data_IF_667278250571
#
_entry.id   IF_667278250571
#
_cell.length_a   1.000
_cell.length_b   1.000
_cell.length_c   1.000
_cell.angle_alpha   90.00
_cell.angle_beta   90.00
_cell.angle_gamma   90.00
#
_symmetry.space_group_name_H-M   'P 1'
#
loop_
_entity.id
_entity.type
_entity.pdbx_description
1 polymer ?
#
# COMPACT_ATOMS: atom_id res chain seq x y z
N UNK A 1 -18.29 -4.61 -21.83
CA UNK A 1 -16.75 -3.88 -20.92
C UNK A 1 -16.77 -3.50 -19.73
N UNK A 2 -15.93 -4.55 -18.86
CA UNK A 2 -16.31 -3.65 -17.55
C UNK A 2 -16.06 -2.09 -17.18
N UNK A 3 -16.96 -2.10 -16.53
CA UNK A 3 -17.09 -0.15 -16.26
C UNK A 3 -15.92 0.05 -15.18
N UNK A 4 -15.25 -0.46 -14.61
CA UNK A 4 -13.67 -0.37 -13.95
C UNK A 4 -12.32 -0.07 -14.88
N UNK A 5 -12.48 -0.91 -16.19
CA UNK A 5 -11.82 -0.98 -17.40
C UNK A 5 -11.72 0.43 -18.01
N UNK A 6 -12.93 0.93 -17.98
CA UNK A 6 -13.63 2.08 -19.27
C UNK A 6 -12.86 3.14 -18.16
N UNK A 7 -13.37 3.78 -16.83
CA UNK A 7 -12.57 4.47 -15.43
C UNK A 7 -11.56 4.67 -15.86
N UNK A 8 -10.63 3.18 -15.87
CA UNK A 8 -9.33 3.48 -15.92
C UNK A 8 -8.32 3.51 -17.53
N UNK A 9 -9.18 3.07 -18.11
CA UNK A 9 -8.54 3.79 -19.59
C UNK A 9 -8.83 4.88 -19.78
N UNK A 10 -10.48 5.37 -19.00
CA UNK A 10 -10.11 7.24 -19.90
C UNK A 10 -9.47 8.28 -18.46
N UNK A 11 -9.05 7.51 -17.38
CA UNK A 11 -7.99 8.23 -16.36
C UNK A 11 -6.49 8.10 -17.21
N UNK A 12 -6.24 6.96 -17.65
CA UNK A 12 -5.05 6.71 -18.37
C UNK A 12 -4.78 7.92 -19.15
N UNK A 13 -5.74 8.32 -20.40
CA UNK A 13 -6.02 8.87 -21.08
C UNK A 13 -5.84 10.19 -21.00
N UNK A 14 -6.07 10.98 -19.86
CA UNK A 14 -5.99 12.10 -19.00
C UNK A 14 -4.41 12.43 -19.13
N UNK A 15 -3.78 11.25 -18.32
CA UNK A 15 -2.35 11.55 -18.12
C UNK A 15 -1.35 11.95 -19.31
N UNK A 16 -0.16 12.55 -19.20
CA UNK A 16 1.10 12.64 -20.32
C UNK A 16 1.55 11.55 -20.98
N UNK A 17 2.25 11.31 -21.95
CA UNK A 17 2.30 10.88 -22.40
C UNK A 17 3.85 9.83 -22.38
N UNK A 18 4.51 9.97 -21.42
CA UNK A 18 5.47 9.50 -20.92
C UNK A 18 4.62 8.90 -19.50
N UNK A 19 3.88 9.47 -18.87
CA UNK A 19 3.13 9.32 -17.54
C UNK A 19 2.01 7.42 -18.16
N UNK A 20 1.75 7.51 -18.92
CA UNK A 20 1.04 6.64 -19.51
C UNK A 20 1.78 5.30 -20.09
N UNK A 21 3.04 5.89 -20.48
CA UNK A 21 4.14 4.55 -20.76
C UNK A 21 4.46 3.82 -19.38
N UNK A 22 4.79 4.94 -18.87
CA UNK A 22 4.77 4.23 -16.68
C UNK A 22 4.19 3.67 -16.33
N UNK A 23 3.03 4.13 -16.83
CA UNK A 23 1.57 3.03 -15.87
C UNK A 23 1.87 1.52 -16.33
N UNK A 24 1.87 1.80 -17.65
CA UNK A 24 1.36 0.27 -18.45
C UNK A 24 2.92 -0.31 -18.56
N UNK A 25 4.32 0.17 -17.94
CA UNK A 25 5.20 -0.86 -17.83
C UNK A 25 4.86 -1.35 -16.67
N UNK A 26 4.39 -0.63 -15.59
CA UNK A 26 3.68 -1.08 -13.90
C UNK A 26 2.77 -2.17 -14.10
N UNK A 27 2.14 -2.17 -14.93
CA UNK A 27 1.15 -3.34 -14.82
C UNK A 27 2.03 -4.87 -14.90
N UNK A 28 1.35 -6.00 -13.93
CA UNK A 28 1.67 -7.09 -13.82
C UNK A 28 1.29 -7.75 -14.83
N UNK A 29 1.36 -9.02 -15.16
CA UNK A 29 1.70 -10.01 -16.20
C UNK A 29 0.41 -10.08 -16.16
N UNK A 30 -0.44 -10.58 -15.41
CA UNK A 30 -1.88 -11.16 -15.86
C UNK A 30 -2.88 -9.60 -15.92
N UNK A 31 -2.70 -8.38 -15.95
CA UNK A 31 -3.38 -7.21 -16.30
C UNK A 31 -2.47 -6.91 -17.62
N UNK A 32 -1.54 -6.85 -17.66
CA UNK A 32 -0.79 -6.57 -19.28
C UNK A 32 -1.28 -7.81 -19.92
N UNK A 33 -1.56 -8.77 -20.01
CA UNK A 33 -1.91 -10.05 -21.18
C UNK A 33 -3.76 -9.41 -21.05
N UNK A 34 -4.58 -9.09 -19.91
CA UNK A 34 -5.66 -8.59 -19.88
C UNK A 34 -6.00 -7.36 -20.54
N UNK A 35 -5.11 -6.29 -20.52
CA UNK A 35 -4.73 -5.12 -21.29
C UNK A 35 -4.92 -5.42 -22.88
N UNK A 36 -3.97 -6.42 -22.64
CA UNK A 36 -4.05 -6.79 -24.47
C UNK A 36 -5.01 -7.37 -24.72
N UNK A 37 -5.33 -8.26 -24.47
CA UNK A 37 -6.62 -9.31 -24.96
C UNK A 37 -7.55 -7.79 -25.47
N UNK A 38 -7.93 -7.16 -24.35
CA UNK A 38 -8.79 -6.05 -24.62
C UNK A 38 -8.84 -5.11 -25.70
N UNK A 39 -7.82 -5.39 -26.53
CA UNK A 39 -7.04 -4.03 -27.35
C UNK A 39 -7.05 -2.73 -26.46
N UNK A 40 -6.38 -2.71 -25.37
CA UNK A 40 -6.38 -1.76 -24.52
C UNK A 40 -4.95 -0.51 -25.12
N UNK A 41 -4.48 -0.51 -26.33
CA UNK A 41 -3.46 0.26 -26.55
C UNK A 41 -4.96 0.98 -27.73
N UNK A 42 -5.12 0.75 -28.50
CA UNK A 42 -6.51 0.48 -29.52
C UNK A 42 -7.27 1.89 -28.34
N UNK A 43 -7.82 1.19 -27.59
CA UNK A 43 -8.91 2.05 -26.68
C UNK A 43 -8.28 3.02 -25.53
N UNK A 44 -6.89 3.52 -25.28
CA UNK A 44 -6.24 4.02 -25.08
C UNK A 44 -6.43 5.28 -25.95
N UNK A 45 -5.79 5.05 -27.13
CA UNK A 45 -5.73 6.02 -28.07
C UNK A 45 -7.36 6.67 -28.54
N UNK A 46 -8.13 6.01 -28.39
CA UNK A 46 -10.03 6.15 -28.81
C UNK A 46 -9.78 7.36 -27.75
N UNK A 47 -9.83 6.58 -26.73
CA UNK A 47 -10.11 7.50 -24.83
C UNK A 47 -9.24 9.06 -24.67
N UNK A 48 -8.28 9.17 -25.94
CA UNK A 48 -7.90 10.21 -25.68
C UNK A 48 -8.47 11.46 -26.29
N UNK A 49 -9.26 10.79 -27.20
CA UNK A 49 -10.68 12.28 -27.56
C UNK A 49 -11.22 12.86 -26.47
N UNK A 50 -11.48 11.90 -25.38
CA UNK A 50 -11.91 12.70 -24.16
C UNK A 50 -11.07 13.42 -22.94
N UNK A 51 -10.09 13.79 -23.62
CA UNK A 51 -8.65 14.41 -22.81
C UNK A 51 -9.66 15.86 -22.05
N UNK A 52 -10.44 16.48 -23.50
CA UNK A 52 -10.71 18.23 -22.99
C UNK A 52 -12.30 17.99 -21.97
N UNK A 53 -12.24 16.34 -21.58
CA UNK A 53 -13.49 16.64 -20.82
C UNK A 53 -13.32 16.57 -19.41
N UNK A 54 -13.27 17.48 -18.33
CA UNK A 54 -12.82 17.59 -16.83
C UNK A 54 -13.87 16.03 -16.65
N UNK A 55 -12.74 15.34 -15.82
CA UNK A 55 -13.08 13.85 -15.43
C UNK A 55 -13.54 14.57 -13.95
N UNK A 56 -14.54 13.90 -13.12
CA UNK A 56 -15.12 14.26 -12.10
C UNK A 56 -14.02 13.49 -11.15
N UNK A 57 -13.23 14.43 -10.02
CA UNK A 57 -12.37 14.39 -9.23
C UNK A 57 -12.70 13.15 -8.72
N UNK A 58 -11.33 12.63 -8.72
CA UNK A 58 -11.24 11.36 -7.46
C UNK A 58 -11.78 11.71 -6.30
N UNK A 59 -12.62 10.72 -5.65
CA UNK A 59 -12.38 10.93 -4.12
C UNK A 59 -11.41 10.96 -3.22
N UNK A 60 -10.94 12.43 -2.75
CA UNK A 60 -9.43 12.49 -2.48
C UNK A 60 -9.84 11.11 -1.46
N UNK A 61 -8.22 11.19 -1.53
CA UNK A 61 -7.90 9.87 -0.42
C UNK A 61 -8.32 10.09 0.71
N UNK A 62 -9.06 8.82 1.00
CA UNK A 62 -9.31 9.08 2.81
C UNK A 62 -8.13 9.86 3.97
N UNK A 63 -8.42 10.65 4.19
CA UNK A 63 -7.73 11.18 5.27
C UNK A 63 -6.32 10.09 5.95
N UNK A 64 -4.98 10.17 5.76
CA UNK A 64 -4.59 8.91 5.87
C UNK A 64 -4.62 9.31 7.53
N UNK A 65 -5.13 7.92 8.32
CA UNK A 65 -4.95 7.95 9.80
C UNK A 65 -3.37 7.81 10.10
N UNK A 66 -3.18 9.04 10.87
CA UNK A 66 -2.07 9.50 11.64
C UNK A 66 -0.98 8.36 12.39
N UNK A 67 -0.04 7.65 11.66
CA UNK A 67 1.19 6.68 12.12
C UNK A 67 1.44 7.53 13.51
N UNK A 68 2.05 6.14 14.10
CA UNK A 68 2.47 6.65 15.33
C UNK A 68 4.19 7.95 14.91
N UNK A 69 5.02 8.40 16.04
CA UNK A 69 6.22 9.06 15.52
C UNK A 69 7.14 7.79 15.83
N UNK A 70 7.67 7.51 14.66
CA UNK A 70 9.00 6.46 14.67
C UNK A 70 8.23 5.63 13.90
N UNK A 71 7.19 5.35 13.52
CA UNK A 71 6.69 4.37 12.62
C UNK A 71 7.53 3.84 11.72
N UNK A 72 8.82 4.62 10.34
CA UNK A 72 9.63 4.02 9.46
C UNK A 72 10.71 3.68 10.47
N UNK A 73 11.21 3.93 11.66
CA UNK A 73 12.16 3.22 11.88
C UNK A 73 11.95 1.13 12.15
N UNK A 74 10.70 1.05 11.69
CA UNK A 74 10.21 -0.79 12.19
C UNK A 74 10.21 -1.30 11.07
N UNK A 75 10.32 -0.90 9.51
CA UNK A 75 10.98 -0.86 8.14
C UNK A 75 12.45 -1.59 8.68
N UNK A 76 13.21 -1.30 9.11
CA UNK A 76 14.57 -2.07 9.20
C UNK A 76 14.39 -3.60 10.23
N UNK A 77 13.51 -3.43 10.98
CA UNK A 77 13.28 -4.12 11.82
C UNK A 77 13.30 -5.85 11.76
N UNK A 78 13.19 -6.93 12.41
CA UNK A 78 12.61 -8.18 12.24
C UNK A 78 11.20 -8.18 12.38
N UNK A 79 10.50 -8.92 11.68
CA UNK A 79 9.28 -8.89 11.11
C UNK A 79 8.64 -9.05 12.15
N UNK A 80 8.90 -10.40 13.00
CA UNK A 80 8.29 -10.84 14.37
C UNK A 80 8.42 -9.47 15.07
N UNK A 81 9.45 -8.74 15.38
CA UNK A 81 9.35 -7.30 16.43
C UNK A 81 8.58 -6.51 15.80
N UNK A 82 8.74 -6.36 14.70
CA UNK A 82 7.35 -5.30 14.20
C UNK A 82 6.32 -5.91 14.64
N UNK A 83 5.79 -7.06 14.12
CA UNK A 83 4.80 -7.93 14.66
C UNK A 83 4.26 -7.28 16.35
N UNK A 84 5.08 -7.71 16.66
CA UNK A 84 4.81 -7.13 18.73
C UNK A 84 4.32 -5.38 18.75
N UNK A 85 5.36 -4.79 17.99
CA UNK A 85 5.02 -3.49 18.38
C UNK A 85 4.00 -2.92 17.63
N UNK A 86 3.71 -3.58 16.63
CA UNK A 86 2.02 -2.94 15.62
C UNK A 86 1.03 -3.68 16.49
N UNK A 87 1.55 -4.65 17.34
CA UNK A 87 -0.06 -5.02 18.43
C UNK A 87 -0.38 -4.19 19.99
N UNK A 88 0.71 -3.38 19.78
CA UNK A 88 0.40 -2.11 20.80
C UNK A 88 -0.16 -0.71 20.49
N UNK A 89 -0.58 -1.35 18.93
CA UNK A 89 -0.92 0.11 18.55
C UNK A 89 -2.79 0.29 18.33
N UNK A 90 -3.68 0.78 18.21
CA UNK A 90 -4.83 0.63 17.18
C UNK A 90 -5.14 -0.25 16.05
N UNK A 91 -5.53 -1.07 15.74
CA UNK A 91 -5.83 -2.13 14.59
C UNK A 91 -5.74 -1.36 13.64
N UNK A 92 -6.69 0.27 13.68
CA UNK A 92 -6.78 0.71 12.13
C UNK A 92 -5.38 1.39 12.28
N UNK A 93 -4.73 1.91 12.78
CA UNK A 93 -3.18 2.44 12.33
C UNK A 93 -2.15 0.91 12.49
N UNK A 94 -2.06 0.00 13.15
CA UNK A 94 -1.47 -1.53 12.33
C UNK A 94 -1.51 -1.67 10.57
N UNK A 95 -3.35 -1.83 10.45
CA UNK A 95 -3.22 -2.10 9.31
C UNK A 95 -2.99 -0.91 8.03
N UNK A 96 -3.21 0.44 8.71
CA UNK A 96 -2.32 0.96 7.72
C UNK A 96 -0.86 1.44 7.61
N UNK A 97 0.19 0.65 8.74
CA UNK A 97 0.77 0.36 8.71
C UNK A 97 1.39 -0.80 7.77
N UNK A 98 0.73 -1.90 7.96
CA UNK A 98 1.00 -3.56 6.95
C UNK A 98 0.58 -2.70 5.85
N UNK A 99 -0.13 -1.97 5.56
CA UNK A 99 -0.62 -1.73 3.82
C UNK A 99 0.05 -1.04 3.31
N UNK A 100 0.77 -0.32 3.90
CA UNK A 100 2.26 0.38 3.49
C UNK A 100 3.70 0.15 3.17
N UNK A 101 3.77 -0.77 4.25
CA UNK A 101 5.54 -1.06 4.52
C UNK A 101 5.50 -2.38 4.24
N UNK A 102 4.42 -3.71 4.48
CA UNK A 102 4.51 -4.90 4.71
C UNK A 102 4.35 -5.95 3.11
N UNK A 103 5.05 -4.86 1.91
CA UNK A 103 4.84 -5.83 0.57
C UNK A 103 4.95 -6.78 0.64
N UNK A 104 5.85 -7.88 1.07
CA UNK A 104 6.04 -9.33 1.06
C UNK A 104 4.89 -10.14 2.36
N UNK A 105 3.78 -9.40 3.09
CA UNK A 105 3.05 -9.84 3.59
C UNK A 105 4.15 -10.37 5.48
N UNK A 106 5.02 -10.37 5.66
CA UNK A 106 6.32 -10.74 6.43
C UNK A 106 5.49 -10.78 8.10
N UNK A 107 5.38 -9.59 8.24
CA UNK A 107 4.97 -8.80 8.92
C UNK A 107 3.33 -9.03 9.70
N UNK A 108 2.28 -8.93 8.80
CA UNK A 108 1.35 -10.12 8.78
C UNK A 108 1.34 -11.80 9.60
N UNK A 109 2.27 -12.47 8.23
CA UNK A 109 1.98 -13.75 8.82
C UNK A 109 3.15 -13.99 10.22
N UNK A 110 3.87 -12.96 10.51
CA UNK A 110 4.56 -12.97 12.01
C UNK A 110 3.19 -13.02 12.96
N UNK A 111 2.19 -12.09 13.12
CA UNK A 111 1.55 -11.22 14.06
C UNK A 111 0.57 -12.46 13.81
N UNK A 112 0.25 -13.05 12.71
CA UNK A 112 -0.88 -14.00 12.89
C UNK A 112 -0.13 -15.89 13.43
N UNK A 113 0.82 -16.06 12.58
CA UNK A 113 1.68 -17.49 13.17
C UNK A 113 2.45 -17.01 14.66
N UNK A 114 3.44 -16.61 14.03
CA UNK A 114 4.71 -16.71 15.56
C UNK A 114 3.89 -15.92 16.37
N UNK A 115 3.35 -14.86 16.78
CA UNK A 115 3.50 -13.82 17.69
C UNK A 115 2.51 -14.59 19.20
N UNK A 116 1.62 -15.51 18.76
CA UNK A 116 0.71 -15.98 19.64
C UNK A 116 1.50 -16.91 20.49
N UNK A 117 2.89 -17.51 20.02
CA UNK A 117 3.45 -18.77 20.16
C UNK A 117 4.42 -17.79 21.24
N UNK A 118 4.78 -16.85 21.30
CA UNK A 118 5.57 -15.89 22.26
C UNK A 118 5.54 -15.26 23.80
N UNK A 119 6.25 -15.71 24.50
CA UNK A 119 6.24 -15.79 26.32
C UNK A 119 5.59 -14.20 26.36
N UNK A 120 4.30 -14.35 27.02
CA UNK A 120 4.27 -12.65 27.72
C UNK A 120 5.33 -11.42 28.14
N UNK A 121 6.11 -12.96 29.14
CA UNK A 121 7.14 -11.61 29.05
C UNK A 121 8.32 -11.34 28.75
N UNK A 122 8.58 -11.80 27.23
CA UNK A 122 9.19 -11.61 26.40
C UNK A 122 8.88 -10.61 25.43
N UNK A 123 7.49 -10.40 25.42
CA UNK A 123 7.11 -9.42 24.63
C UNK A 123 7.10 -7.99 25.36
N UNK A 124 6.90 -8.02 26.38
CA UNK A 124 6.73 -6.75 27.78
C UNK A 124 8.51 -6.81 27.29
N UNK A 125 9.56 -7.21 27.38
CA UNK A 125 11.10 -6.85 27.15
C UNK A 125 11.03 -6.21 26.14
N UNK A 126 10.38 -6.69 25.20
CA UNK A 126 10.77 -6.57 23.44
C UNK A 126 10.12 -4.97 23.43
N UNK A 127 8.57 -4.78 24.03
CA UNK A 127 8.60 -3.45 23.91
C UNK A 127 8.70 -2.37 25.29
N UNK A 128 9.35 -3.04 26.15
CA UNK A 128 10.38 -1.68 27.19
C UNK A 128 11.56 -1.55 26.64
N UNK A 129 12.10 -2.46 25.61
CA UNK A 129 13.32 -1.65 24.79
C UNK A 129 12.69 -1.08 23.42
N UNK A 130 11.33 -0.66 23.00
CA UNK A 130 11.11 -0.06 21.78
C UNK A 130 10.75 1.42 22.55
N UNK A 131 10.34 1.47 23.37
CA UNK A 131 9.73 2.86 24.29
C UNK A 131 10.79 3.33 24.77
N UNK A 132 11.93 2.76 25.80
CA UNK A 132 13.17 3.78 25.94
C UNK A 132 13.66 4.31 24.86
N UNK A 133 14.00 3.55 23.45
CA UNK A 133 14.61 3.94 22.45
C UNK A 133 13.90 4.97 21.83
N UNK A 134 12.57 5.41 22.06
CA UNK A 134 11.44 6.25 21.31
C UNK A 134 11.68 7.46 21.83
N UNK A 135 11.92 6.89 23.55
CA UNK A 135 12.41 8.51 24.32
C UNK A 135 13.39 9.35 24.04
N UNK A 136 14.79 8.39 23.81
CA UNK A 136 16.22 9.21 23.01
C UNK A 136 15.98 9.92 21.75
N UNK A 137 15.25 9.79 20.78
CA UNK A 137 15.39 10.19 20.03
C UNK A 137 13.64 11.23 19.62
N UNK A 138 12.97 11.58 20.86
CA UNK A 138 11.99 12.78 20.59
C UNK A 138 12.18 14.27 21.28
#
# INVERSE_FOLDING_TARGET
MNPEFKHLLLRAAHLGTWDTRWLLRRLDNDAREKFETLGGLPLLRAARRFRPVPLPALPSPLPEEPLPKGHEALIDLPPLFVAIVLDTWPESAANTWLSRYDYKGAVADARANALPTVKPSAREALISTWTAKGEENG
#
